data_IF_645922097774
#
_entry.id   IF_645922097774
#
_cell.length_a   1.000
_cell.length_b   1.000
_cell.length_c   1.000
_cell.angle_alpha   90.00
_cell.angle_beta   90.00
_cell.angle_gamma   90.00
#
_symmetry.space_group_name_H-M   'P 1'
#
loop_
_entity.id
_entity.type
_entity.pdbx_description
1 polymer ?
#
# COMPACT_ATOMS: atom_id res chain seq x y z
N UNK A 1 31.45 61.33 28.74
CA UNK A 1 30.88 59.87 29.19
C UNK A 1 30.13 59.03 28.85
N UNK A 2 30.55 58.11 28.00
CA UNK A 2 29.36 57.16 27.59
C UNK A 2 28.86 56.17 28.90
N UNK A 3 28.04 55.84 28.95
CA UNK A 3 27.70 54.81 30.06
C UNK A 3 27.35 53.32 28.74
N UNK A 4 28.28 51.94 29.10
CA UNK A 4 28.55 51.43 28.92
C UNK A 4 27.76 50.41 29.46
N UNK A 5 26.11 49.74 29.33
CA UNK A 5 25.45 48.46 30.05
C UNK A 5 24.80 48.37 29.03
N UNK A 6 24.72 46.93 28.88
CA UNK A 6 24.24 45.79 28.73
C UNK A 6 24.37 44.87 27.28
N UNK A 7 25.19 44.49 27.04
CA UNK A 7 25.57 43.54 26.24
C UNK A 7 25.12 41.38 27.29
N UNK A 8 24.65 41.46 27.55
CA UNK A 8 24.41 40.15 28.27
C UNK A 8 22.74 39.61 28.42
N UNK A 9 22.38 39.49 27.31
CA UNK A 9 21.17 38.81 27.40
C UNK A 9 20.34 38.53 26.04
N UNK A 10 21.01 37.85 25.18
CA UNK A 10 20.93 37.06 23.91
C UNK A 10 21.13 36.02 23.77
N UNK A 11 21.68 35.17 24.63
CA UNK A 11 22.42 33.44 24.48
C UNK A 11 21.55 32.37 25.62
N UNK A 12 20.15 32.85 25.77
CA UNK A 12 19.52 32.02 26.39
C UNK A 12 18.06 31.33 25.95
N UNK A 13 18.00 31.44 24.67
CA UNK A 13 16.96 31.36 24.26
C UNK A 13 17.31 30.28 22.46
N UNK A 14 18.30 29.96 22.30
CA UNK A 14 18.68 28.98 21.26
C UNK A 14 19.07 27.22 21.87
N UNK A 15 18.37 27.07 23.19
CA UNK A 15 18.53 25.61 23.86
C UNK A 15 17.00 24.96 23.85
N UNK A 16 16.09 25.59 23.45
CA UNK A 16 14.87 25.13 24.05
C UNK A 16 13.80 24.52 22.61
N UNK A 17 14.62 24.16 21.78
CA UNK A 17 14.19 24.04 20.09
C UNK A 17 14.30 22.65 19.45
N UNK A 18 14.60 21.90 20.36
CA UNK A 18 15.94 20.76 20.17
C UNK A 18 15.27 19.65 21.07
N UNK A 19 13.86 19.63 21.11
CA UNK A 19 12.88 18.32 22.05
C UNK A 19 12.32 18.31 21.88
N UNK A 20 10.87 17.72 21.05
CA UNK A 20 9.47 16.96 20.93
C UNK A 20 9.55 16.52 19.36
N UNK A 21 9.89 16.15 18.61
CA UNK A 21 9.59 14.96 17.54
C UNK A 21 9.23 13.84 18.58
N UNK A 22 8.59 13.75 19.43
CA UNK A 22 7.83 12.41 19.74
C UNK A 22 7.63 12.25 18.29
N UNK A 23 8.20 10.64 18.33
CA UNK A 23 7.85 9.79 17.04
C UNK A 23 6.37 8.96 18.29
N UNK A 24 5.49 9.91 17.94
CA UNK A 24 4.13 9.54 17.50
C UNK A 24 3.88 8.34 16.15
N UNK A 25 4.50 7.05 16.94
CA UNK A 25 3.97 6.19 15.72
C UNK A 25 2.64 5.66 16.05
N UNK A 26 1.99 6.10 15.14
CA UNK A 26 0.26 6.53 15.01
C UNK A 26 0.62 5.18 14.46
N UNK A 27 -0.12 4.02 15.32
CA UNK A 27 0.08 2.59 15.23
C UNK A 27 -0.94 2.54 13.82
N UNK A 28 -0.82 2.51 12.12
CA UNK A 28 -1.33 2.73 11.28
C UNK A 28 -2.19 1.29 11.52
N UNK A 29 -3.59 1.32 11.40
CA UNK A 29 -4.32 -0.23 10.98
C UNK A 29 -3.84 -0.65 9.69
N UNK A 30 -3.86 -2.13 9.93
CA UNK A 30 -3.53 -2.52 8.44
C UNK A 30 -4.00 -3.92 8.30
N UNK A 31 -4.58 -4.36 7.30
CA UNK A 31 -4.86 -5.95 6.87
C UNK A 31 -3.94 -6.64 5.94
N UNK A 32 -4.17 -7.83 6.04
CA UNK A 32 -3.33 -8.36 4.71
C UNK A 32 -4.51 -9.13 3.85
N UNK A 33 -4.89 -8.83 2.99
CA UNK A 33 -6.00 -9.38 2.17
C UNK A 33 -5.33 -10.74 0.99
N UNK A 34 -6.34 -11.77 0.69
CA UNK A 34 -5.67 -12.26 -0.45
C UNK A 34 -6.72 -12.52 -1.40
N UNK A 35 -6.13 -12.09 -2.94
CA UNK A 35 -6.97 -11.58 -4.07
C UNK A 35 -6.25 -11.80 -5.05
N UNK A 36 -6.46 -12.53 -6.47
CA UNK A 36 -5.65 -13.10 -7.18
C UNK A 36 -4.86 -13.68 -7.25
N UNK A 37 -4.79 -14.88 -6.37
CA UNK A 37 -3.40 -15.90 -5.67
C UNK A 37 -2.49 -14.94 -5.31
N UNK A 38 -2.31 -14.01 -4.66
CA UNK A 38 -1.74 -13.14 -4.11
C UNK A 38 -1.68 -12.48 -2.63
N UNK A 39 -1.04 -12.14 -1.63
CA UNK A 39 -1.08 -11.24 -0.44
C UNK A 39 -0.71 -10.08 -0.66
N UNK A 40 -1.64 -9.32 -0.17
CA UNK A 40 -1.10 -7.82 -0.37
C UNK A 40 -1.25 -7.02 0.90
N UNK A 41 -0.46 -6.20 1.74
CA UNK A 41 -0.76 -5.44 2.82
C UNK A 41 -1.15 -4.15 2.45
N UNK A 42 -2.55 -4.15 3.51
CA UNK A 42 -3.10 -2.56 2.84
C UNK A 42 -3.49 -2.24 4.03
N UNK A 43 -3.90 -0.59 3.63
CA UNK A 43 -4.37 0.53 4.88
C UNK A 43 -5.08 1.17 4.33
N UNK A 44 -6.24 1.93 4.96
CA UNK A 44 -6.56 2.74 4.58
C UNK A 44 -5.97 4.18 3.86
N UNK A 45 -6.85 3.84 2.36
CA UNK A 45 -6.28 4.95 1.80
C UNK A 45 -5.50 4.44 0.99
N UNK A 46 -4.75 3.19 0.78
CA UNK A 46 -4.08 2.87 -0.16
C UNK A 46 -4.31 2.13 -1.63
N UNK A 47 -3.76 2.86 -2.16
CA UNK A 47 -3.96 2.62 -4.16
C UNK A 47 -3.22 1.03 -4.09
N UNK A 48 -3.89 -0.26 -4.61
CA UNK A 48 -3.30 -1.47 -4.79
C UNK A 48 -3.29 -1.93 -6.62
N UNK A 49 -2.42 -2.47 -7.13
CA UNK A 49 -2.37 -3.22 -8.27
C UNK A 49 -2.88 -4.50 -8.06
N UNK A 50 -4.51 -5.21 -8.22
CA UNK A 50 -4.70 -6.58 -8.32
C UNK A 50 -4.72 -6.81 -9.83
N UNK A 51 -5.13 -8.35 -9.90
CA UNK A 51 -5.18 -9.13 -10.87
C UNK A 51 -6.69 -8.72 -10.99
N UNK A 52 -7.02 -8.56 -12.05
CA UNK A 52 -8.42 -8.33 -13.06
C UNK A 52 -9.59 -8.80 -11.96
N UNK A 53 -10.18 -8.08 -12.00
CA UNK A 53 -11.66 -8.27 -11.78
C UNK A 53 -12.61 -7.83 -12.43
N UNK A 54 -13.83 -8.87 -12.10
CA UNK A 54 -14.95 -8.50 -13.24
C UNK A 54 -16.02 -7.60 -12.47
N UNK A 55 -15.54 -6.12 -12.15
CA UNK A 55 -15.98 -4.96 -11.46
C UNK A 55 -15.89 -3.50 -12.23
N UNK A 56 -16.34 -3.05 -12.44
CA UNK A 56 -16.62 -1.99 -13.49
C UNK A 56 -16.05 -0.75 -12.59
N UNK A 57 -16.07 0.74 -13.45
CA UNK A 57 -15.09 1.73 -12.44
C UNK A 57 -16.11 2.44 -11.59
N UNK A 58 -15.39 2.74 -10.45
CA UNK A 58 -16.17 3.38 -9.47
C UNK A 58 -16.96 2.49 -8.85
N UNK A 59 -16.63 0.92 -8.77
CA UNK A 59 -17.92 0.12 -8.39
C UNK A 59 -17.02 -0.09 -6.80
N UNK A 60 -17.94 -0.58 -6.14
CA UNK A 60 -17.49 -0.49 -4.54
C UNK A 60 -17.27 -2.41 -4.59
N UNK A 61 -15.65 -2.99 -3.92
CA UNK A 61 -15.36 -4.38 -3.73
C UNK A 61 -15.19 -4.62 -2.41
N UNK A 62 -15.51 -5.65 -2.05
CA UNK A 62 -15.81 -6.18 -0.83
C UNK A 62 -14.66 -7.47 -0.74
N UNK A 63 -13.65 -7.47 0.45
CA UNK A 63 -12.56 -8.61 -0.17
C UNK A 63 -12.95 -9.47 1.57
N UNK A 64 -13.78 -10.33 1.18
CA UNK A 64 -13.44 -11.23 2.18
C UNK A 64 -12.73 -12.11 2.80
N UNK A 65 -11.50 -12.41 2.10
CA UNK A 65 -10.03 -13.55 2.54
C UNK A 65 -9.04 -12.94 3.03
N UNK A 66 -9.26 -12.38 4.26
CA UNK A 66 -8.50 -11.35 5.02
C UNK A 66 -7.24 -12.34 6.17
N UNK A 67 -6.58 -12.72 5.84
CA UNK A 67 -5.99 -13.59 6.46
C UNK A 67 -5.20 -13.28 8.07
N UNK A 68 -4.97 -11.25 7.86
CA UNK A 68 -4.50 -10.69 9.02
C UNK A 68 -5.17 -9.33 9.20
N UNK A 69 -5.36 -8.60 10.36
CA UNK A 69 -5.81 -7.59 10.59
C UNK A 69 -5.01 -7.22 12.19
N UNK A 70 -4.31 -5.93 11.70
CA UNK A 70 -3.90 -5.12 13.03
C UNK A 70 -4.94 -4.07 13.41
N UNK A 71 -5.26 -4.07 14.25
CA UNK A 71 -6.42 -2.82 14.70
C UNK A 71 -5.52 -2.81 16.20
N UNK A 72 -5.08 -2.06 16.73
CA UNK A 72 -3.91 -2.53 18.01
C UNK A 72 -3.93 -3.88 18.74
N UNK A 73 -4.38 -4.75 18.25
CA UNK A 73 -4.26 -6.07 18.39
C UNK A 73 -3.59 -6.75 17.04
N UNK A 74 -2.78 -7.63 17.11
CA UNK A 74 -2.75 -8.45 15.84
C UNK A 74 -3.64 -9.35 16.03
N UNK A 75 -4.47 -9.97 15.03
CA UNK A 75 -5.53 -11.14 15.15
C UNK A 75 -5.06 -11.57 13.47
N UNK A 76 -4.60 -12.98 13.69
CA UNK A 76 -4.01 -13.70 12.88
C UNK A 76 -5.01 -15.16 12.48
N UNK A 77 -6.11 -14.98 11.05
CA UNK A 77 -6.81 -16.11 10.95
C UNK A 77 -6.01 -17.54 10.54
N UNK A 78 -7.14 -18.80 10.78
CA UNK A 78 -6.68 -19.96 10.21
C UNK A 78 -7.89 -20.80 9.32
N UNK A 79 -7.70 -20.11 7.80
CA UNK A 79 -6.69 -19.66 7.20
C UNK A 79 -6.84 -17.97 7.28
N UNK A 80 -8.50 -17.85 7.48
CA UNK A 80 -8.86 -16.48 7.58
C UNK A 80 -9.26 -15.68 8.80
N UNK A 81 -9.24 -14.35 8.68
CA UNK A 81 -9.99 -13.98 10.07
C UNK A 81 -11.64 -13.96 10.00
N UNK A 82 -12.19 -14.85 11.11
CA UNK A 82 -13.81 -14.10 11.10
C UNK A 82 -14.09 -12.87 11.34
N UNK A 83 -15.40 -12.54 10.45
CA UNK A 83 -15.90 -11.67 10.31
C UNK A 83 -14.79 -9.82 9.89
N UNK A 84 -13.77 -10.27 9.32
CA UNK A 84 -12.95 -9.47 8.98
C UNK A 84 -12.82 -8.93 7.15
N UNK A 85 -13.69 -7.79 6.96
CA UNK A 85 -13.84 -7.58 5.27
C UNK A 85 -12.79 -6.52 5.42
N UNK A 86 -12.67 -6.39 3.62
CA UNK A 86 -11.72 -4.90 3.41
C UNK A 86 -12.63 -4.46 2.32
N UNK A 87 -13.19 -3.04 2.53
CA UNK A 87 -13.66 -2.39 0.98
C UNK A 87 -13.04 -1.41 0.19
N UNK A 88 -12.86 -1.65 -1.22
CA UNK A 88 -12.15 -0.83 -1.79
C UNK A 88 -12.97 -0.48 -2.90
N UNK A 89 -12.95 0.78 -3.54
CA UNK A 89 -13.32 0.77 -5.05
C UNK A 89 -12.62 1.08 -6.35
N UNK A 90 -12.99 0.26 -7.07
CA UNK A 90 -12.64 0.20 -8.37
C UNK A 90 -12.15 1.52 -8.88
N UNK A 91 -10.49 2.38 -9.42
CA UNK A 91 -10.42 3.29 -9.85
C UNK A 91 -10.15 3.41 -11.33
N UNK A 92 -9.63 1.80 -12.36
CA UNK A 92 -9.79 1.98 -13.26
C UNK A 92 -9.25 0.70 -13.56
N UNK A 93 -9.49 0.00 -14.30
CA UNK A 93 -9.62 -1.06 -15.82
C UNK A 93 -8.53 -1.48 -16.37
N UNK A 94 -7.16 -1.51 -16.31
CA UNK A 94 -6.05 -1.58 -17.36
C UNK A 94 -5.28 -2.27 -17.67
N UNK A 95 -4.51 -2.26 -18.70
CA UNK A 95 -3.46 -3.20 -19.04
C UNK A 95 -2.18 -2.99 -18.77
N UNK A 96 -1.01 -3.71 -18.11
CA UNK A 96 0.00 -3.48 -18.04
C UNK A 96 0.93 -2.88 -19.44
N UNK A 97 2.62 -3.16 -19.40
CA UNK A 97 3.05 -2.99 -20.70
C UNK A 97 3.09 -3.94 -21.51
N UNK A 98 3.40 -4.24 -22.33
CA UNK A 98 3.88 -5.09 -23.14
C UNK A 98 5.11 -6.25 -23.08
N UNK A 99 4.93 -7.01 -22.51
CA UNK A 99 6.09 -7.69 -22.53
C UNK A 99 5.99 -8.60 -24.10
N UNK A 100 7.25 -8.81 -24.35
CA UNK A 100 7.57 -9.56 -25.60
C UNK A 100 8.11 -10.81 -25.04
N UNK A 101 7.74 -12.12 -25.07
CA UNK A 101 7.94 -13.68 -24.54
C UNK A 101 8.80 -13.87 -26.07
N UNK A 102 10.01 -14.41 -25.75
CA UNK A 102 10.68 -15.58 -26.88
C UNK A 102 10.90 -17.05 -26.92
N UNK A 103 10.39 -17.79 -27.35
CA UNK A 103 10.79 -19.31 -27.15
C UNK A 103 11.89 -19.59 -28.48
N UNK A 104 12.89 -20.36 -27.90
CA UNK A 104 13.56 -20.64 -28.79
C UNK A 104 14.07 -22.58 -28.53
N UNK A 105 14.21 -23.07 -29.35
CA UNK A 105 15.08 -24.51 -29.07
C UNK A 105 16.08 -25.30 -30.36
N UNK A 106 16.85 -24.76 -29.28
CA UNK A 106 18.42 -25.65 -30.86
C UNK A 106 18.43 -26.73 -31.36
N UNK A 107 18.56 -26.34 -32.59
CA UNK A 107 18.50 -27.93 -33.31
C UNK A 107 17.39 -28.33 -33.94
N UNK A 108 16.23 -27.20 -33.15
CA UNK A 108 15.22 -28.05 -34.18
C UNK A 108 14.45 -27.03 -34.68
N UNK A 109 15.04 -26.24 -35.23
CA UNK A 109 14.32 -24.80 -35.66
C UNK A 109 13.37 -23.78 -35.40
N UNK A 110 12.87 -24.29 -34.42
CA UNK A 110 11.94 -23.74 -33.45
C UNK A 110 11.80 -22.68 -32.41
N UNK A 111 11.82 -21.13 -33.33
CA UNK A 111 11.44 -19.96 -32.41
C UNK A 111 10.09 -19.39 -32.22
N UNK A 112 10.06 -18.50 -31.43
CA UNK A 112 8.37 -18.53 -31.47
C UNK A 112 8.60 -17.26 -30.59
N UNK A 113 8.02 -15.92 -31.11
CA UNK A 113 7.87 -14.51 -30.81
C UNK A 113 6.49 -14.60 -30.29
N UNK A 114 6.06 -13.92 -28.84
CA UNK A 114 4.74 -13.33 -28.62
C UNK A 114 4.73 -12.06 -27.44
N UNK A 115 3.96 -11.69 -27.74
CA UNK A 115 3.75 -10.59 -26.95
C UNK A 115 2.41 -10.39 -25.77
N UNK A 116 2.79 -10.54 -24.59
CA UNK A 116 1.41 -10.32 -23.44
C UNK A 116 1.18 -8.69 -22.96
N UNK A 117 0.09 -8.44 -22.18
CA UNK A 117 -0.33 -7.28 -21.43
C UNK A 117 -1.41 -8.02 -20.57
N UNK A 118 -0.59 -8.09 -19.45
CA UNK A 118 -1.58 -8.55 -18.09
C UNK A 118 -2.31 -7.38 -18.00
N UNK A 119 -3.66 -7.74 -17.67
CA UNK A 119 -4.45 -6.99 -17.32
C UNK A 119 -4.99 -6.97 -15.71
N UNK A 120 -4.82 -5.97 -15.26
CA UNK A 120 -4.87 -5.56 -13.82
C UNK A 120 -6.30 -4.40 -13.31
N UNK A 121 -6.77 -4.05 -12.14
CA UNK A 121 -7.20 -3.70 -11.43
C UNK A 121 -6.72 -2.64 -10.37
N UNK A 122 -7.10 -1.55 -10.79
CA UNK A 122 -6.26 -0.24 -9.54
C UNK A 122 -7.87 -0.16 -8.80
N UNK A 123 -7.24 -0.52 -7.40
CA UNK A 123 -8.39 -0.20 -6.06
C UNK A 123 -8.11 0.76 -5.10
N UNK A 124 -8.48 1.66 -4.83
CA UNK A 124 -8.52 2.15 -3.63
C UNK A 124 -9.28 1.57 -2.17
N UNK A 125 -8.47 1.46 -0.98
CA UNK A 125 -8.94 0.68 0.20
C UNK A 125 -9.66 1.90 1.00
N UNK A 126 -10.82 1.94 1.02
CA UNK A 126 -11.76 2.72 1.83
C UNK A 126 -11.91 2.71 3.51
N UNK A 127 -12.18 1.27 3.45
CA UNK A 127 -12.53 0.69 5.23
C UNK A 127 -11.71 -0.57 4.74
N UNK A 128 -11.40 -1.12 6.46
CA UNK A 128 -10.92 -2.14 7.35
C UNK A 128 -11.61 -2.44 8.17
N UNK A 129 -12.39 -3.29 8.49
CA UNK A 129 -13.84 -3.76 9.29
C UNK A 129 -13.52 -5.07 9.79
#
# INVERSE_FOLDING_TARGET
>A
KPHIVGFFKLRFLAHAYCSETENKQVKKMYAIIETGGKQYRVQNGDVIYIEKLNAEVDEEVTFDKVVAVNNRTLKVGKPYVKDAFVKGTVLKNGKGKKITVFTYKPKKGCARKMGHRQPYTKVQITEIG
#
